data_IF_024071954910
#
_entry.id   IF_024071954910
#
_cell.length_a   1.000
_cell.length_b   1.000
_cell.length_c   1.000
_cell.angle_alpha   90.00
_cell.angle_beta   90.00
_cell.angle_gamma   90.00
#
_symmetry.space_group_name_H-M   'P 1'
#
loop_
_entity.id
_entity.type
_entity.pdbx_description
1 polymer ?
#
# COMPACT_ATOMS: atom_id res chain seq x y z
N UNK A 1 -35.46 -79.52 -71.21
CA UNK A 1 -34.22 -79.99 -70.67
C UNK A 1 -34.25 -79.23 -69.20
N UNK A 2 -35.34 -80.29 -68.62
CA UNK A 2 -35.77 -79.73 -66.94
C UNK A 2 -35.39 -78.01 -66.02
N UNK A 3 -36.67 -78.10 -65.63
CA UNK A 3 -37.60 -78.16 -64.57
C UNK A 3 -37.25 -77.48 -63.08
N UNK A 4 -38.44 -77.07 -62.50
CA UNK A 4 -39.09 -76.60 -61.26
C UNK A 4 -38.97 -75.19 -60.77
N UNK A 5 -40.04 -74.79 -60.48
CA UNK A 5 -40.91 -75.29 -59.59
C UNK A 5 -41.29 -73.81 -58.40
N UNK A 6 -41.73 -72.97 -58.46
CA UNK A 6 -42.67 -72.35 -57.49
C UNK A 6 -42.46 -72.24 -55.91
N UNK A 7 -43.20 -71.84 -54.88
CA UNK A 7 -43.67 -70.04 -54.48
C UNK A 7 -43.53 -69.91 -53.06
N UNK A 8 -44.08 -68.47 -53.19
CA UNK A 8 -44.81 -68.00 -51.88
C UNK A 8 -44.26 -66.64 -51.53
N UNK A 9 -44.77 -65.94 -51.32
CA UNK A 9 -46.03 -64.96 -50.30
C UNK A 9 -45.65 -64.23 -49.24
N UNK A 10 -45.50 -63.18 -49.17
CA UNK A 10 -47.08 -62.23 -48.78
C UNK A 10 -46.50 -61.48 -47.28
N UNK A 11 -46.94 -60.46 -46.85
CA UNK A 11 -46.82 -59.73 -45.44
C UNK A 11 -45.42 -58.93 -45.24
N UNK A 12 -45.61 -57.43 -44.70
CA UNK A 12 -46.22 -57.04 -43.92
C UNK A 12 -45.37 -56.42 -42.82
N UNK A 13 -45.68 -54.71 -42.39
CA UNK A 13 -45.39 -54.22 -41.16
C UNK A 13 -44.34 -54.26 -40.38
N UNK A 14 -43.41 -53.12 -40.26
CA UNK A 14 -43.05 -52.51 -39.25
C UNK A 14 -42.80 -50.93 -39.00
N UNK A 15 -42.91 -50.50 -38.57
CA UNK A 15 -42.23 -48.91 -38.31
C UNK A 15 -41.93 -48.98 -36.54
N UNK A 16 -40.46 -48.78 -36.88
CA UNK A 16 -39.26 -48.80 -35.61
C UNK A 16 -39.13 -47.15 -35.46
N UNK A 17 -40.08 -46.89 -34.37
CA UNK A 17 -39.91 -45.48 -34.10
C UNK A 17 -38.26 -45.21 -33.19
N UNK A 18 -37.25 -44.69 -33.82
CA UNK A 18 -36.17 -44.37 -32.60
C UNK A 18 -36.00 -42.95 -31.58
N UNK A 19 -36.19 -43.69 -30.77
CA UNK A 19 -35.99 -42.82 -29.41
C UNK A 19 -34.79 -42.16 -29.26
N UNK A 20 -34.61 -41.55 -29.65
CA UNK A 20 -33.12 -40.36 -29.45
C UNK A 20 -32.85 -40.16 -28.06
N UNK A 21 -32.35 -40.80 -26.92
CA UNK A 21 -31.64 -40.43 -25.68
C UNK A 21 -30.34 -39.35 -25.45
N UNK A 22 -30.73 -38.14 -25.50
CA UNK A 22 -29.23 -37.75 -25.45
C UNK A 22 -28.75 -37.90 -23.64
N UNK A 23 -27.61 -37.92 -23.81
CA UNK A 23 -27.06 -37.93 -22.29
C UNK A 23 -26.85 -36.65 -22.18
N UNK A 24 -27.30 -36.62 -20.78
CA UNK A 24 -26.88 -35.51 -19.65
C UNK A 24 -25.75 -35.52 -19.44
N UNK A 25 -24.62 -34.84 -19.96
CA UNK A 25 -23.26 -34.39 -19.39
C UNK A 25 -23.61 -33.31 -18.37
N UNK A 26 -23.50 -33.94 -17.01
CA UNK A 26 -23.06 -32.97 -15.95
C UNK A 26 -21.88 -32.69 -15.97
N UNK A 27 -21.59 -31.00 -16.54
CA UNK A 27 -20.35 -30.47 -16.39
C UNK A 27 -20.41 -30.45 -14.77
N UNK A 28 -19.69 -31.28 -13.95
CA UNK A 28 -18.96 -30.64 -12.81
C UNK A 28 -17.79 -29.92 -12.90
N UNK A 29 -17.93 -28.24 -13.17
CA UNK A 29 -17.55 -26.91 -13.05
C UNK A 29 -16.81 -27.59 -10.94
N UNK A 30 -15.71 -27.77 -11.34
CA UNK A 30 -14.29 -27.86 -9.80
C UNK A 30 -14.83 -26.72 -9.78
N UNK A 31 -15.39 -25.68 -8.68
CA UNK A 31 -15.32 -24.62 -8.00
C UNK A 31 -13.77 -24.47 -8.04
N UNK A 32 -13.17 -23.62 -8.71
CA UNK A 32 -11.88 -23.02 -8.03
C UNK A 32 -11.97 -22.31 -6.91
N UNK A 33 -11.32 -22.88 -5.65
CA UNK A 33 -11.30 -22.56 -4.29
C UNK A 33 -10.51 -20.99 -4.45
N UNK A 34 -11.57 -20.30 -3.92
CA UNK A 34 -11.15 -18.88 -4.16
C UNK A 34 -9.23 -18.35 -3.55
N UNK A 35 -8.56 -18.25 -4.28
CA UNK A 35 -7.54 -18.22 -3.57
C UNK A 35 -7.44 -16.36 -3.40
N UNK A 36 -7.13 -16.30 -1.87
CA UNK A 36 -7.04 -15.15 -1.09
C UNK A 36 -5.41 -14.55 -1.24
N UNK A 37 -4.75 -15.36 -1.47
CA UNK A 37 -3.04 -15.19 -1.04
C UNK A 37 -2.91 -14.40 -2.30
N UNK A 38 -1.83 -13.07 -1.80
CA UNK A 38 -0.97 -12.08 -2.62
C UNK A 38 -1.22 -10.91 -1.76
N UNK A 39 -1.13 -10.10 -2.80
CA UNK A 39 -1.21 -8.54 -2.04
C UNK A 39 -2.03 -7.70 -3.09
N UNK A 40 -2.53 -7.03 -1.73
CA UNK A 40 -4.39 -6.44 -2.45
C UNK A 40 -3.70 -4.70 -2.57
N UNK A 41 -4.14 -3.88 -3.36
CA UNK A 41 -4.37 -2.57 -2.87
C UNK A 41 -6.14 -2.35 -2.03
N UNK A 42 -5.87 -2.47 -1.19
CA UNK A 42 -6.72 -1.82 -0.07
C UNK A 42 -7.56 -0.54 0.01
N UNK A 43 -8.71 -0.79 0.00
CA UNK A 43 -9.62 0.73 -0.17
C UNK A 43 -10.63 0.69 0.69
N UNK A 44 -10.03 1.88 1.97
CA UNK A 44 -11.85 1.69 3.04
C UNK A 44 -12.40 3.01 2.83
N UNK A 45 -13.89 2.97 2.27
CA UNK A 45 -14.58 3.72 2.02
C UNK A 45 -15.67 4.02 2.86
N UNK A 46 -15.34 4.93 3.71
CA UNK A 46 -16.45 5.66 5.01
C UNK A 46 -17.47 6.10 4.28
N UNK A 47 -17.71 6.79 3.18
CA UNK A 47 -18.50 7.44 2.38
C UNK A 47 -17.95 8.79 2.44
N UNK A 48 -16.90 9.37 2.63
CA UNK A 48 -16.24 10.62 2.87
C UNK A 48 -15.29 10.19 1.58
N UNK A 49 -13.54 9.93 2.22
CA UNK A 49 -12.39 10.27 1.64
C UNK A 49 -11.90 8.61 1.70
N UNK A 50 -11.77 8.55 0.62
CA UNK A 50 -11.30 6.98 0.94
C UNK A 50 -9.60 6.87 1.31
N UNK A 51 -9.52 5.89 2.13
CA UNK A 51 -7.93 5.90 2.40
C UNK A 51 -7.73 4.28 2.21
N UNK A 52 -6.43 4.48 1.71
CA UNK A 52 -5.88 3.14 0.71
C UNK A 52 -4.40 2.67 1.92
N UNK A 53 -4.39 1.29 1.44
CA UNK A 53 -2.99 0.18 2.06
C UNK A 53 -2.66 -0.68 1.06
N UNK A 54 -1.91 -1.06 1.42
CA UNK A 54 -1.56 -2.80 1.01
C UNK A 54 -1.80 -4.09 2.25
N UNK A 55 -3.06 -4.44 1.93
CA UNK A 55 -3.57 -6.01 2.62
C UNK A 55 -2.46 -6.82 2.39
N UNK A 56 -1.91 -7.76 2.59
CA UNK A 56 -1.38 -9.01 2.51
C UNK A 56 -1.70 -10.01 2.63
N UNK A 57 -1.88 -11.22 2.59
CA UNK A 57 -2.82 -12.36 2.70
C UNK A 57 -2.06 -13.56 2.28
N UNK A 58 -1.40 -14.41 3.04
CA UNK A 58 -0.33 -15.52 3.40
C UNK A 58 -0.60 -17.06 4.03
N UNK A 59 -0.55 -18.21 3.20
CA UNK A 59 -0.76 -18.73 4.27
C UNK A 59 0.84 -19.76 4.14
N UNK A 60 0.92 -19.71 5.55
CA UNK A 60 2.50 -20.59 5.88
C UNK A 60 2.12 -21.67 6.60
N UNK A 61 2.66 -23.16 6.23
CA UNK A 61 2.60 -23.81 7.23
C UNK A 61 0.80 -24.42 7.42
N UNK A 62 0.16 -24.27 6.87
CA UNK A 62 -1.56 -24.22 7.18
C UNK A 62 -2.33 -23.38 8.20
N UNK A 63 -1.41 -22.07 8.62
CA UNK A 63 -1.97 -20.78 9.09
C UNK A 63 -1.95 -19.74 8.18
N UNK A 64 -3.07 -18.95 8.10
CA UNK A 64 -3.66 -17.89 7.75
C UNK A 64 -2.57 -16.46 8.31
N UNK A 65 -2.14 -15.51 7.45
CA UNK A 65 -1.63 -14.43 8.21
C UNK A 65 -1.98 -13.59 7.41
N UNK A 66 -2.48 -12.55 8.02
CA UNK A 66 -3.22 -11.70 7.30
C UNK A 66 -2.35 -10.00 7.89
N UNK A 67 -2.25 -9.21 6.89
CA UNK A 67 -1.45 -7.67 7.35
C UNK A 67 -2.08 -6.47 6.44
N UNK A 68 -2.34 -5.49 7.03
CA UNK A 68 -2.62 -4.00 6.56
C UNK A 68 -0.78 -3.32 6.37
N UNK A 69 -0.61 -2.98 5.50
CA UNK A 69 0.64 -2.27 5.38
C UNK A 69 1.92 -2.41 6.09
N UNK A 70 1.94 -3.97 6.34
CA UNK A 70 3.43 -4.89 6.91
C UNK A 70 2.81 -4.94 8.61
N UNK A 71 1.56 -4.67 9.08
CA UNK A 71 1.27 -4.72 10.31
C UNK A 71 -0.03 -5.59 10.31
N UNK A 72 0.24 -6.65 11.26
CA UNK A 72 -0.76 -7.69 11.68
C UNK A 72 -2.11 -7.22 12.08
N UNK A 73 -3.06 -8.23 11.69
CA UNK A 73 -4.28 -7.88 12.41
C UNK A 73 -5.25 -9.03 12.43
N UNK A 74 -5.98 -9.10 13.01
CA UNK A 74 -6.78 -9.98 13.75
C UNK A 74 -7.64 -10.58 13.07
N UNK A 75 -7.13 -12.02 12.41
CA UNK A 75 -7.99 -12.46 11.58
C UNK A 75 -9.15 -13.38 12.36
N UNK A 76 -10.36 -13.24 11.50
CA UNK A 76 -11.73 -13.47 12.31
C UNK A 76 -12.09 -14.87 11.57
N UNK A 77 -11.90 -14.48 10.57
CA UNK A 77 -12.42 -15.76 9.88
C UNK A 77 -11.96 -15.86 7.91
N UNK A 78 -11.70 -16.98 7.63
CA UNK A 78 -11.26 -17.29 6.32
C UNK A 78 -11.39 -18.84 5.56
N UNK A 79 -12.82 -18.43 4.49
CA UNK A 79 -13.30 -19.60 4.26
C UNK A 79 -13.68 -19.69 3.10
N UNK A 80 -13.41 -20.38 1.79
CA UNK A 80 -14.06 -20.50 0.30
C UNK A 80 -13.86 -19.29 -0.28
N UNK A 81 -14.84 -18.49 0.02
CA UNK A 81 -14.35 -16.87 -1.06
C UNK A 81 -14.87 -16.18 0.07
N UNK A 82 -14.65 -16.38 1.52
CA UNK A 82 -15.68 -14.89 2.27
C UNK A 82 -14.18 -14.91 2.86
N UNK A 83 -13.79 -13.64 3.53
CA UNK A 83 -12.99 -13.19 5.23
C UNK A 83 -13.46 -12.42 5.49
N UNK A 84 -13.06 -12.25 6.79
CA UNK A 84 -13.64 -11.22 7.89
C UNK A 84 -12.37 -11.23 8.63
N UNK A 85 -11.87 -9.86 9.23
CA UNK A 85 -10.29 -9.42 9.55
C UNK A 85 -11.07 -7.82 10.53
N UNK A 86 -10.41 -7.72 11.93
CA UNK A 86 -10.49 -6.47 12.39
C UNK A 86 -8.93 -5.85 12.30
N UNK A 87 -8.96 -4.42 12.43
CA UNK A 87 -7.36 -4.33 12.43
C UNK A 87 -7.74 -2.42 13.29
N UNK A 88 -6.86 -2.49 13.79
CA UNK A 88 -6.84 -1.09 14.67
C UNK A 88 -5.94 0.12 13.45
N UNK A 89 -6.78 0.95 14.13
CA UNK A 89 -6.21 2.31 13.26
C UNK A 89 -6.08 3.47 13.92
N UNK A 90 -5.75 4.74 13.91
CA UNK A 90 -5.81 6.20 14.63
C UNK A 90 -6.74 7.76 13.61
N UNK A 91 -7.22 7.90 14.64
CA UNK A 91 -7.90 9.58 13.43
C UNK A 91 -7.26 10.71 13.94
N UNK A 92 -7.50 11.39 13.18
CA UNK A 92 -6.67 12.78 13.32
C UNK A 92 -6.83 13.57 14.67
N UNK A 93 -7.56 12.65 15.87
CA UNK A 93 -7.52 13.32 17.47
C UNK A 93 -7.19 12.08 18.45
N UNK A 94 -5.95 11.22 17.66
CA UNK A 94 -5.27 10.21 17.93
C UNK A 94 -6.54 9.49 18.84
N UNK A 95 -7.25 9.25 18.45
CA UNK A 95 -8.26 8.23 19.08
C UNK A 95 -8.12 6.65 18.19
N UNK A 96 -7.98 5.96 19.56
CA UNK A 96 -7.61 4.57 18.80
C UNK A 96 -9.01 3.87 18.47
N UNK A 97 -9.01 3.10 17.06
CA UNK A 97 -10.26 2.28 16.45
C UNK A 97 -10.23 1.11 16.24
N UNK A 98 -10.91 0.75 16.48
CA UNK A 98 -10.96 -0.96 15.83
C UNK A 98 -12.09 -1.26 14.64
N UNK A 99 -11.64 -1.43 13.28
CA UNK A 99 -12.80 -1.57 12.43
C UNK A 99 -12.74 -3.37 11.97
N UNK A 100 -13.62 -3.86 12.21
CA UNK A 100 -13.93 -5.41 11.41
C UNK A 100 -14.39 -4.76 10.03
N UNK A 101 -13.58 -5.89 9.18
CA UNK A 101 -13.56 -5.82 7.73
C UNK A 101 -14.35 -7.17 7.16
N UNK A 102 -15.33 -7.43 6.63
CA UNK A 102 -16.29 -8.26 6.62
C UNK A 102 -16.37 -8.63 4.75
N UNK A 103 -16.12 -9.61 4.16
CA UNK A 103 -15.95 -9.37 2.44
C UNK A 103 -16.26 -10.78 2.00
N UNK A 104 -16.02 -10.70 0.30
CA UNK A 104 -16.17 -12.00 -0.56
C UNK A 104 -15.22 -11.43 -1.56
N UNK A 105 -14.86 -12.71 -1.97
CA UNK A 105 -13.87 -12.34 -3.29
C UNK A 105 -14.95 -13.06 -4.07
N UNK A 106 -14.75 -12.20 -5.66
CA UNK A 106 -15.54 -12.10 -6.54
C UNK A 106 -14.88 -11.60 -7.91
N UNK A 107 -15.08 -12.38 -8.77
CA UNK A 107 -14.37 -11.98 -10.12
C UNK A 107 -13.06 -11.29 -9.66
N UNK A 108 -12.68 -11.56 -9.27
CA UNK A 108 -10.72 -11.24 -8.99
C UNK A 108 -10.56 -10.10 -7.68
N UNK A 109 -11.58 -9.85 -7.14
CA UNK A 109 -11.86 -8.54 -6.25
C UNK A 109 -12.22 -9.11 -5.02
N UNK A 110 -11.65 -8.73 -3.77
CA UNK A 110 -12.59 -8.59 -2.74
C UNK A 110 -13.25 -7.56 -2.53
N UNK A 111 -14.37 -7.75 -1.75
CA UNK A 111 -15.23 -6.73 -0.85
C UNK A 111 -16.27 -6.52 -0.15
N UNK A 112 -16.29 -5.80 0.52
CA UNK A 112 -17.55 -5.84 1.61
C UNK A 112 -17.72 -4.63 2.95
N UNK A 113 -18.34 -4.72 3.61
CA UNK A 113 -18.76 -4.12 4.64
C UNK A 113 -17.61 -4.07 5.75
N UNK A 114 -17.62 -2.66 6.09
CA UNK A 114 -16.67 -2.16 7.40
C UNK A 114 -17.27 -2.22 8.59
N UNK A 115 -17.44 -2.26 9.78
CA UNK A 115 -18.68 -2.19 10.99
C UNK A 115 -17.47 -1.42 12.12
N UNK A 116 -17.85 -1.17 13.07
CA UNK A 116 -16.80 -0.39 14.14
C UNK A 116 -17.98 -0.78 15.70
N UNK A 117 -18.02 -1.37 16.78
CA UNK A 117 -18.60 -1.46 17.66
C UNK A 117 -19.98 -2.25 17.67
N UNK A 118 -20.23 -2.94 16.20
CA UNK A 118 -21.36 -3.49 15.69
C UNK A 118 -22.26 -2.22 14.67
N UNK A 119 -21.52 -1.18 14.44
CA UNK A 119 -22.75 -0.13 13.72
C UNK A 119 -21.88 -0.66 11.88
N UNK A 120 -22.71 -0.31 11.02
CA UNK A 120 -22.23 -0.21 9.89
C UNK A 120 -21.15 1.31 9.50
N UNK A 121 -20.13 1.36 8.97
CA UNK A 121 -19.27 2.28 8.86
C UNK A 121 -19.09 2.99 7.22
N UNK A 122 -19.15 1.91 6.71
CA UNK A 122 -19.06 2.31 5.20
C UNK A 122 -18.59 0.44 4.79
N UNK A 123 -18.04 0.94 3.33
CA UNK A 123 -17.88 -0.35 2.49
C UNK A 123 -16.00 -0.39 2.17
N UNK A 124 -15.54 -1.54 2.03
CA UNK A 124 -14.05 -1.55 1.91
C UNK A 124 -14.02 -2.90 0.08
N UNK A 125 -12.96 -2.54 -0.28
CA UNK A 125 -12.31 -3.28 -1.47
C UNK A 125 -11.12 -3.46 -1.60
N UNK A 126 -10.28 -4.67 -2.06
CA UNK A 126 -9.58 -5.14 -2.56
C UNK A 126 -9.08 -5.17 -3.60
N UNK A 127 -8.17 -4.64 -4.66
CA UNK A 127 -7.70 -5.31 -5.72
C UNK A 127 -6.61 -5.95 -5.78
N UNK A 128 -6.33 -6.87 -6.63
CA UNK A 128 -4.67 -7.08 -6.78
C UNK A 128 -3.67 -6.55 -6.66
N UNK A 129 -2.74 -5.96 -6.11
CA UNK A 129 -1.56 -5.29 -6.25
C UNK A 129 -0.89 -5.69 -7.07
N UNK A 130 -0.17 -4.69 -8.31
CA UNK A 130 0.54 -5.17 -9.40
C UNK A 130 1.95 -5.42 -8.88
N UNK A 131 2.38 -6.81 -8.32
CA UNK A 131 3.49 -6.76 -8.42
C UNK A 131 4.63 -6.40 -9.87
N UNK A 132 5.54 -5.37 -9.45
CA UNK A 132 6.42 -4.78 -10.61
C UNK A 132 7.65 -5.35 -9.84
N UNK A 133 8.46 -7.13 -10.44
CA UNK A 133 9.08 -7.05 -10.20
C UNK A 133 9.97 -6.82 -11.40
N UNK A 134 11.88 -6.68 -10.99
CA UNK A 134 12.49 -6.28 -12.47
C UNK A 134 12.49 -6.75 -13.29
N UNK A 135 12.01 -6.67 -14.08
CA UNK A 135 11.64 -7.43 -15.47
C UNK A 135 12.55 -6.85 -16.84
N UNK A 136 13.55 -6.86 -16.12
CA UNK A 136 14.69 -6.19 -16.85
C UNK A 136 13.98 -5.23 -18.41
N UNK A 137 12.64 -4.77 -18.59
CA UNK A 137 11.84 -4.14 -19.41
C UNK A 137 12.66 -3.10 -20.06
N UNK A 138 13.23 -2.58 -21.27
CA UNK A 138 13.25 -1.33 -21.96
C UNK A 138 12.36 0.19 -21.43
N UNK A 139 13.48 1.07 -20.80
CA UNK A 139 12.82 1.98 -20.68
C UNK A 139 12.25 2.48 -21.56
N UNK A 140 10.97 2.70 -20.76
CA UNK A 140 9.67 3.57 -21.77
C UNK A 140 8.83 4.73 -21.13
N UNK A 141 9.68 5.95 -20.80
CA UNK A 141 9.19 7.21 -19.75
C UNK A 141 8.28 7.55 -20.08
N UNK A 142 6.98 7.73 -19.06
CA UNK A 142 5.85 8.82 -19.57
C UNK A 142 6.77 10.53 -19.21
N UNK A 143 5.77 11.28 -19.57
CA UNK A 143 6.08 12.82 -18.74
C UNK A 143 5.93 12.98 -17.54
N UNK A 144 6.09 12.23 -16.59
CA UNK A 144 6.17 12.76 -14.65
C UNK A 144 6.11 14.37 -14.53
N UNK A 145 6.73 14.81 -15.37
CA UNK A 145 6.55 16.60 -15.15
C UNK A 145 5.13 17.03 -14.61
N UNK A 146 5.31 17.93 -13.49
CA UNK A 146 4.31 18.98 -13.63
C UNK A 146 3.57 18.53 -11.51
N UNK A 147 2.19 19.64 -11.95
CA UNK A 147 1.71 19.15 -10.24
C UNK A 147 1.20 18.62 -10.23
N UNK A 148 1.15 17.59 -8.81
CA UNK A 148 0.27 16.42 -8.59
C UNK A 148 0.08 16.96 -6.93
N UNK A 149 -1.60 16.84 -6.92
CA UNK A 149 -2.03 16.70 -6.09
C UNK A 149 -2.66 15.54 -5.54
N UNK A 150 -2.55 15.38 -3.94
CA UNK A 150 -3.13 14.23 -2.92
C UNK A 150 -4.48 13.84 -3.33
N UNK A 151 -4.49 12.80 -3.41
CA UNK A 151 -6.33 12.23 -3.59
C UNK A 151 -6.88 11.26 -2.89
N UNK A 152 -5.21 10.31 -2.19
CA UNK A 152 -5.24 9.38 -1.24
C UNK A 152 -4.90 9.91 0.13
N UNK A 153 -5.54 9.59 0.88
CA UNK A 153 -4.81 8.74 2.54
C UNK A 153 -4.79 7.53 2.76
N UNK A 154 -3.61 7.31 3.83
CA UNK A 154 -3.46 6.13 4.28
C UNK A 154 -4.42 5.43 5.05
N UNK A 155 -4.13 4.06 5.52
CA UNK A 155 -4.89 3.55 6.47
C UNK A 155 -5.14 3.69 7.81
N UNK A 156 -3.78 4.41 8.43
CA UNK A 156 -3.91 4.83 9.32
C UNK A 156 -3.71 3.70 10.67
N UNK A 157 -3.21 2.71 10.20
CA UNK A 157 -2.60 1.66 10.86
C UNK A 157 -1.78 2.04 11.79
N UNK A 158 -2.40 1.40 13.25
CA UNK A 158 -1.80 1.91 14.52
C UNK A 158 -0.31 0.45 15.02
N UNK A 159 -0.62 -0.24 15.21
CA UNK A 159 0.08 -1.32 15.34
C UNK A 159 1.12 -2.10 13.96
N UNK A 160 2.47 -2.01 14.64
CA UNK A 160 2.94 -2.72 13.44
C UNK A 160 3.67 -3.65 13.66
N UNK A 161 4.37 -4.85 12.94
CA UNK A 161 4.85 -5.83 13.05
C UNK A 161 6.59 -5.25 13.68
N UNK A 162 7.00 -5.01 14.70
CA UNK A 162 7.81 -4.06 14.91
C UNK A 162 9.26 -5.16 15.49
N UNK A 163 10.31 -5.01 15.32
CA UNK A 163 11.10 -6.32 16.25
C UNK A 163 11.60 -5.70 17.78
N UNK A 164 11.97 -6.16 18.65
CA UNK A 164 11.75 -5.79 20.07
C UNK A 164 12.75 -4.58 20.26
N UNK A 165 13.63 -4.47 19.11
CA UNK A 165 14.65 -2.89 19.47
C UNK A 165 13.74 -1.87 19.06
N UNK A 166 12.83 -2.28 17.61
CA UNK A 166 12.12 -1.26 17.05
C UNK A 166 10.56 -0.73 18.05
N UNK A 167 10.53 -1.85 18.61
CA UNK A 167 9.02 -1.79 19.91
C UNK A 167 9.38 -0.84 20.77
N UNK A 168 11.01 -1.20 21.56
CA UNK A 168 11.86 -0.32 22.33
C UNK A 168 11.44 1.26 22.58
N UNK A 169 12.01 1.38 20.67
CA UNK A 169 11.62 3.04 20.49
C UNK A 169 10.46 3.38 20.00
N UNK A 170 9.75 2.60 19.79
CA UNK A 170 7.98 3.11 20.01
C UNK A 170 7.81 3.33 21.06
N UNK A 171 7.86 2.40 21.86
CA UNK A 171 7.22 2.70 23.56
C UNK A 171 7.73 3.51 24.07
N UNK A 172 9.32 4.29 23.61
CA UNK A 172 9.69 5.18 24.52
C UNK A 172 9.32 6.67 23.69
N UNK A 173 8.93 6.43 22.54
CA UNK A 173 8.04 7.88 21.75
C UNK A 173 7.09 8.80 22.73
N UNK A 174 7.37 10.23 23.12
CA UNK A 174 6.54 10.09 23.11
C UNK A 174 5.89 11.66 22.39
N UNK A 175 4.79 10.89 21.61
CA UNK A 175 4.03 11.57 20.84
C UNK A 175 4.03 13.67 20.81
N UNK A 176 3.94 13.54 22.38
CA UNK A 176 4.00 15.46 22.84
C UNK A 176 4.75 16.13 22.65
N UNK A 177 5.96 14.87 22.82
CA UNK A 177 7.44 16.03 22.60
C UNK A 177 8.46 15.49 21.54
N UNK A 178 8.41 14.42 21.23
CA UNK A 178 9.31 14.11 19.95
C UNK A 178 8.71 13.78 18.90
N UNK A 179 7.93 13.87 18.20
CA UNK A 179 7.39 14.50 17.12
C UNK A 179 8.36 16.13 16.29
N UNK A 180 9.35 15.31 15.27
CA UNK A 180 10.00 16.31 14.78
C UNK A 180 8.75 17.46 14.66
N UNK A 181 7.98 17.24 13.75
CA UNK A 181 6.96 17.65 12.93
C UNK A 181 6.43 18.92 13.52
N UNK A 182 5.69 18.58 15.68
CA UNK A 182 5.92 19.84 16.48
C UNK A 182 6.18 21.01 16.35
N UNK A 183 7.88 21.02 15.92
CA UNK A 183 9.00 21.69 16.49
C UNK A 183 9.41 22.16 14.43
N UNK A 184 8.72 22.15 13.44
CA UNK A 184 9.13 22.42 12.14
C UNK A 184 9.98 21.90 11.77
N UNK A 185 10.42 20.46 12.26
CA UNK A 185 11.43 19.64 11.53
C UNK A 185 10.71 18.52 10.72
N UNK A 186 11.46 18.28 9.59
CA UNK A 186 11.09 17.62 8.32
C UNK A 186 11.31 16.02 9.15
N UNK A 187 10.29 14.78 8.79
CA UNK A 187 9.63 13.92 8.95
C UNK A 187 10.18 12.90 8.27
N UNK A 188 11.24 13.49 7.39
CA UNK A 188 12.10 12.57 6.31
C UNK A 188 11.23 12.10 5.42
N UNK A 189 12.01 11.19 4.12
CA UNK A 189 11.64 11.36 2.93
C UNK A 189 10.05 10.40 2.76
N UNK A 190 9.85 9.71 3.91
CA UNK A 190 8.78 8.71 3.66
C UNK A 190 7.51 9.64 3.95
N UNK A 191 7.74 9.85 5.18
CA UNK A 191 6.32 10.95 5.94
C UNK A 191 6.24 12.11 5.29
N UNK A 192 7.29 12.79 3.75
CA UNK A 192 7.04 13.97 3.20
C UNK A 192 6.63 13.30 1.91
N UNK A 193 7.20 12.37 1.61
CA UNK A 193 5.86 11.78 0.54
C UNK A 193 4.79 11.17 0.77
N UNK A 194 4.24 10.45 1.90
CA UNK A 194 3.04 9.76 2.03
C UNK A 194 2.29 10.97 2.63
N UNK A 195 2.41 12.01 2.93
CA UNK A 195 1.79 13.08 3.52
C UNK A 195 0.74 13.61 2.30
N UNK A 196 -0.78 13.60 2.99
CA UNK A 196 -1.92 14.43 1.70
C UNK A 196 -1.28 15.48 1.40
N UNK A 197 -0.10 15.98 0.57
CA UNK A 197 -0.22 17.05 0.16
C UNK A 197 0.45 17.11 -1.20
N UNK A 198 0.35 18.34 -2.05
CA UNK A 198 0.72 18.49 -3.56
C UNK A 198 2.24 18.53 -3.46
N UNK A 199 2.73 18.19 -4.31
CA UNK A 199 3.95 18.22 -5.22
C UNK A 199 4.13 18.61 -6.50
N UNK A 200 5.58 19.00 -6.79
CA UNK A 200 6.13 19.33 -8.23
C UNK A 200 6.88 18.47 -8.42
N UNK A 201 6.39 17.76 -9.65
CA UNK A 201 7.97 17.06 -10.40
C UNK A 201 8.35 17.90 -11.37
N UNK A 202 9.41 17.84 -11.56
CA UNK A 202 10.43 18.42 -12.48
C UNK A 202 11.57 17.50 -12.96
N UNK A 203 11.34 16.60 -14.29
CA UNK A 203 11.88 15.57 -15.05
C UNK A 203 13.52 16.56 -15.89
N UNK A 204 14.37 16.48 -15.75
CA UNK A 204 15.64 17.13 -16.30
C UNK A 204 16.24 15.79 -17.07
N UNK A 205 16.24 14.80 -17.57
CA UNK A 205 16.53 13.39 -17.82
C UNK A 205 18.11 13.03 -17.30
N UNK A 206 18.83 13.90 -16.89
CA UNK A 206 19.91 12.98 -15.82
C UNK A 206 19.48 12.66 -14.68
N UNK A 207 18.49 14.13 -13.91
CA UNK A 207 17.95 13.51 -12.60
C UNK A 207 16.33 14.21 -12.38
N UNK A 208 15.58 13.79 -11.68
CA UNK A 208 14.10 14.24 -11.57
C UNK A 208 14.41 14.96 -10.07
N UNK A 209 13.66 16.27 -9.99
CA UNK A 209 13.11 16.77 -8.33
C UNK A 209 11.93 17.30 -8.32
N UNK A 210 12.05 16.78 -7.01
CA UNK A 210 10.92 16.95 -6.12
C UNK A 210 10.20 18.02 -5.69
N UNK A 211 9.82 19.21 -5.61
CA UNK A 211 9.40 20.07 -4.97
C UNK A 211 7.97 19.90 -4.04
N UNK A 212 8.32 20.01 -2.50
CA UNK A 212 7.40 19.60 -2.02
C UNK A 212 6.38 20.86 -1.39
N UNK A 213 5.10 21.23 -1.21
CA UNK A 213 4.34 22.07 -0.16
C UNK A 213 5.04 21.82 0.61
N UNK A 214 4.90 20.62 1.45
CA UNK A 214 5.25 20.13 3.11
C UNK A 214 7.01 20.35 3.50
N UNK A 215 6.70 21.20 4.45
CA UNK A 215 8.06 22.06 4.86
C UNK A 215 8.89 22.45 4.41
N UNK A 216 8.80 22.77 3.01
CA UNK A 216 9.44 23.55 1.63
C UNK A 216 10.57 22.50 1.59
N UNK A 217 10.51 21.25 1.76
CA UNK A 217 11.31 20.06 1.27
C UNK A 217 11.51 19.81 -0.03
N UNK A 218 13.05 19.62 -0.71
CA UNK A 218 13.29 18.94 -1.78
C UNK A 218 13.67 18.13 -2.28
N UNK A 219 13.72 16.82 -2.78
CA UNK A 219 14.31 16.00 -3.38
C UNK A 219 14.80 15.93 -4.96
N UNK A 220 15.77 15.28 -4.89
CA UNK A 220 16.18 14.85 -6.12
C UNK A 220 16.97 13.31 -5.94
N UNK A 221 16.55 13.03 -7.12
CA UNK A 221 16.41 11.35 -7.69
C UNK A 221 17.27 11.54 -8.99
N UNK A 222 18.57 10.79 -8.95
CA UNK A 222 19.29 10.61 -9.76
C UNK A 222 19.44 9.67 -10.86
N UNK A 223 19.20 9.86 -12.38
CA UNK A 223 18.63 9.04 -12.97
C UNK A 223 19.81 8.69 -13.71
N UNK A 224 21.32 8.70 -13.51
CA UNK A 224 22.38 8.29 -14.78
C UNK A 224 22.99 7.28 -14.38
N UNK A 225 21.97 6.32 -13.70
CA UNK A 225 22.64 5.16 -13.38
C UNK A 225 24.22 5.25 -12.64
N UNK A 226 24.69 6.13 -12.09
CA UNK A 226 25.37 5.88 -10.56
C UNK A 226 25.73 5.20 -9.81
N UNK A 227 25.99 4.39 -9.01
CA UNK A 227 26.34 4.03 -8.39
C UNK A 227 25.73 4.35 -6.71
N UNK A 228 25.05 4.02 -5.60
CA UNK A 228 25.34 4.35 -4.52
C UNK A 228 26.38 5.43 -4.36
N UNK A 229 26.97 6.09 -3.44
CA UNK A 229 28.03 6.54 -2.49
C UNK A 229 28.56 5.43 -1.32
N UNK A 230 30.41 5.14 -1.39
CA UNK A 230 30.60 4.07 -0.52
C UNK A 230 29.73 4.30 0.95
N UNK A 231 29.69 5.54 0.93
CA UNK A 231 29.19 5.91 2.63
C UNK A 231 28.25 6.58 3.04
N UNK A 232 26.67 6.26 1.91
CA UNK A 232 25.44 6.52 2.88
C UNK A 232 24.86 6.11 3.89
N UNK A 233 24.82 5.24 4.75
CA UNK A 233 24.00 5.10 5.58
C UNK A 233 24.57 5.95 6.55
N UNK A 234 25.86 6.73 6.79
CA UNK A 234 26.75 7.97 7.64
C UNK A 234 26.26 9.08 6.88
N UNK A 235 25.20 9.51 5.88
CA UNK A 235 24.69 10.54 5.27
C UNK A 235 23.90 11.42 6.30
N UNK A 236 23.13 10.67 6.65
CA UNK A 236 22.03 11.23 7.33
C UNK A 236 21.42 12.48 7.18
N UNK A 237 20.55 11.91 5.85
CA UNK A 237 20.05 12.91 5.02
C UNK A 237 18.11 13.15 5.11
N UNK A 238 18.12 13.83 5.48
CA UNK A 238 16.26 14.05 6.00
C UNK A 238 15.59 13.30 4.61
N UNK A 239 15.78 13.60 3.52
CA UNK A 239 15.03 13.49 2.17
C UNK A 239 15.90 11.97 1.44
N UNK A 240 17.17 11.35 2.26
CA UNK A 240 18.14 10.83 2.00
C UNK A 240 18.67 11.14 0.45
N UNK A 241 19.32 9.62 -0.41
CA UNK A 241 20.00 9.77 -1.26
C UNK A 241 19.37 8.76 -2.08
N UNK A 242 18.77 9.49 -2.99
CA UNK A 242 17.85 8.99 -4.12
C UNK A 242 18.48 8.00 -5.42
N UNK A 243 18.62 7.32 -5.88
CA UNK A 243 18.56 6.97 -7.24
C UNK A 243 17.61 6.00 -7.97
N UNK A 244 16.87 6.77 -9.17
CA UNK A 244 16.00 5.74 -10.10
C UNK A 244 15.98 5.67 -11.39
N UNK A 245 15.65 4.69 -12.14
CA UNK A 245 15.54 4.01 -13.04
C UNK A 245 14.11 3.48 -13.78
N UNK A 246 14.07 3.98 -14.98
CA UNK A 246 12.57 2.99 -15.66
C UNK A 246 12.91 1.88 -16.00
N UNK A 247 11.81 0.81 -15.39
CA UNK A 247 11.21 -0.47 -15.96
C UNK A 247 10.46 -0.51 -16.63
N UNK A 248 9.85 -0.12 -18.07
CA UNK A 248 9.20 0.14 -18.98
C UNK A 248 8.51 1.38 -18.90
N UNK A 249 7.30 1.13 -18.52
CA UNK A 249 6.71 2.69 -18.07
C UNK A 249 6.39 3.15 -16.53
N UNK A 250 7.42 2.42 -15.75
CA UNK A 250 7.94 2.88 -13.96
C UNK A 250 9.06 3.28 -13.91
N UNK A 251 8.95 4.40 -12.90
CA UNK A 251 10.07 4.98 -12.26
C UNK A 251 10.31 4.46 -11.15
N UNK A 252 11.55 3.39 -10.52
CA UNK A 252 11.89 2.85 -9.49
C UNK A 252 12.91 3.60 -9.03
N UNK A 253 12.66 4.37 -7.88
CA UNK A 253 13.74 4.97 -6.97
C UNK A 253 13.44 4.07 -5.53
N UNK A 254 14.74 4.18 -5.78
CA UNK A 254 15.66 3.68 -4.62
C UNK A 254 16.38 4.74 -3.45
N UNK A 255 16.06 4.81 -2.10
CA UNK A 255 16.44 6.15 -1.35
C UNK A 255 17.08 4.68 0.00
N UNK A 256 18.57 5.68 0.43
CA UNK A 256 19.15 5.01 1.43
C UNK A 256 19.94 6.28 1.93
N UNK A 257 20.72 6.22 3.23
CA UNK A 257 21.80 6.94 3.89
C UNK A 257 20.24 8.01 4.25
N UNK A 258 19.00 7.70 5.16
CA UNK A 258 18.00 8.56 5.24
C UNK A 258 18.33 8.94 7.18
N UNK A 259 18.04 10.14 7.38
CA UNK A 259 17.99 10.32 9.37
C UNK A 259 17.46 9.61 9.51
N UNK A 260 17.74 8.96 10.46
CA UNK A 260 16.77 8.31 11.34
C UNK A 260 15.84 9.45 12.38
N UNK A 261 14.46 8.75 12.22
CA UNK A 261 12.85 9.48 12.26
C UNK A 261 12.28 8.97 12.70
N UNK A 262 10.76 9.36 12.77
CA UNK A 262 9.57 8.43 12.88
C UNK A 262 8.47 8.62 11.25
N UNK A 263 8.09 7.82 10.99
CA UNK A 263 7.37 7.93 9.55
C UNK A 263 6.07 8.22 9.81
N UNK A 264 5.49 8.47 11.27
CA UNK A 264 4.30 8.70 10.86
C UNK A 264 4.47 9.39 12.40
N UNK A 265 3.18 10.14 13.13
CA UNK A 265 2.59 10.96 14.24
C UNK A 265 2.90 9.46 14.93
N UNK A 266 2.23 8.11 15.19
CA UNK A 266 2.58 7.17 16.13
C UNK A 266 3.50 6.76 16.76
N UNK A 267 4.74 7.24 15.84
CA UNK A 267 6.03 6.89 16.53
C UNK A 267 6.57 5.70 15.69
N UNK A 268 6.10 5.68 14.76
CA UNK A 268 6.74 4.21 13.97
C UNK A 268 8.30 4.35 13.66
N UNK A 269 9.36 3.75 13.39
CA UNK A 269 11.04 4.44 13.80
C UNK A 269 11.26 3.90 12.47
N UNK A 270 12.38 5.00 12.02
CA UNK A 270 12.84 4.69 10.81
C UNK A 270 14.31 4.52 10.81
N UNK A 271 14.89 3.54 10.77
CA UNK A 271 16.70 3.66 11.26
C UNK A 271 17.86 4.04 10.12
N UNK A 272 19.27 4.25 9.80
CA UNK A 272 19.40 4.89 9.27
C UNK A 272 20.24 4.30 8.15
N UNK A 273 19.52 2.32 8.17
CA UNK A 273 20.13 1.37 7.19
C UNK A 273 18.65 0.82 6.43
N UNK A 274 17.63 1.79 6.77
CA UNK A 274 16.44 1.54 6.15
C UNK A 274 16.60 1.94 4.74
N UNK A 275 15.85 1.05 3.93
CA UNK A 275 15.99 1.30 2.38
C UNK A 275 14.74 1.72 2.02
N UNK A 276 14.12 2.49 1.21
CA UNK A 276 12.77 2.83 0.66
C UNK A 276 13.01 2.32 -0.99
N UNK A 277 12.00 1.67 -1.00
CA UNK A 277 11.62 1.56 -2.48
C UNK A 277 10.38 1.86 -3.10
N UNK A 278 9.96 3.52 -3.95
CA UNK A 278 9.26 3.64 -4.53
C UNK A 278 9.08 3.32 -6.01
N UNK A 279 7.89 2.91 -6.35
CA UNK A 279 7.43 2.65 -7.97
C UNK A 279 6.74 3.74 -8.18
N UNK A 280 6.70 4.20 -9.25
CA UNK A 280 5.87 4.97 -9.52
C UNK A 280 5.31 4.95 -10.92
N UNK A 281 4.14 4.93 -11.39
CA UNK A 281 3.38 4.67 -13.21
C UNK A 281 2.03 5.34 -13.11
N UNK A 282 1.48 5.63 -14.23
CA UNK A 282 0.19 5.93 -14.47
C UNK A 282 -1.14 4.81 -14.75
N UNK A 283 -2.10 5.03 -14.18
CA UNK A 283 -3.23 4.10 -14.71
C UNK A 283 -3.81 5.13 -15.59
N UNK A 284 -4.37 4.10 -16.54
CA UNK A 284 -5.75 4.04 -17.72
C UNK A 284 -6.05 5.84 -18.07
N UNK A 285 -6.38 6.20 -16.54
CA UNK A 285 -7.40 7.36 -15.83
C UNK A 285 -5.93 8.63 -15.95
N UNK A 286 -4.83 8.62 -15.99
CA UNK A 286 -3.52 9.41 -15.81
C UNK A 286 -3.80 9.71 -14.01
N UNK A 287 -3.74 8.92 -13.20
CA UNK A 287 -3.72 9.25 -12.01
C UNK A 287 -2.30 8.45 -11.87
N UNK A 288 -1.31 9.19 -11.15
CA UNK A 288 0.06 8.70 -10.82
C UNK A 288 -0.47 8.06 -9.39
N UNK A 289 0.19 6.78 -9.25
CA UNK A 289 0.23 5.65 -7.94
C UNK A 289 1.62 5.45 -7.60
N UNK A 290 1.94 5.54 -6.65
CA UNK A 290 3.30 5.68 -5.88
C UNK A 290 3.06 4.69 -5.03
N UNK A 291 3.57 3.43 -4.87
CA UNK A 291 4.36 2.09 -3.93
C UNK A 291 5.10 2.43 -3.07
N UNK A 292 5.17 2.39 -1.98
CA UNK A 292 6.58 2.29 -1.35
C UNK A 292 6.56 0.96 -0.48
N UNK A 293 7.90 0.46 -0.32
CA UNK A 293 8.10 -0.40 0.33
C UNK A 293 9.47 -0.24 1.08
N UNK A 294 9.58 0.23 2.47
CA UNK A 294 10.21 0.63 3.37
C UNK A 294 10.74 -0.72 3.94
N UNK A 295 11.79 -1.20 3.32
CA UNK A 295 12.76 -2.49 3.86
C UNK A 295 13.48 -2.12 5.40
N UNK A 296 12.96 -1.57 6.75
CA UNK A 296 14.19 -1.42 7.74
C UNK A 296 13.42 -2.80 8.62
N UNK A 297 14.81 -3.75 8.55
CA UNK A 297 14.77 -4.90 9.27
C UNK A 297 15.47 -4.73 11.15
N UNK A 298 16.09 -3.11 11.58
CA UNK A 298 16.20 -3.17 12.64
C UNK A 298 14.90 -2.91 13.43
N UNK A 299 14.55 -2.27 12.56
CA UNK A 299 13.08 -2.08 13.53
C UNK A 299 11.38 -2.58 13.26
N UNK A 300 11.68 -3.16 12.07
CA UNK A 300 10.03 -4.27 11.65
C UNK A 300 10.42 -5.70 11.23
N UNK A 301 9.58 -7.08 11.46
CA UNK A 301 10.31 -7.96 11.12
C UNK A 301 9.26 -8.22 9.68
N UNK A 302 9.15 -7.13 8.82
CA UNK A 302 8.52 -7.43 7.62
C UNK A 302 8.83 -5.93 7.03
N UNK A 303 9.03 -6.02 5.81
CA UNK A 303 8.56 -4.82 5.26
C UNK A 303 7.03 -3.76 5.35
N UNK A 304 7.20 -2.39 5.52
CA UNK A 304 6.29 -1.35 5.71
C UNK A 304 5.70 -1.34 4.18
N UNK A 305 4.43 -1.01 3.93
CA UNK A 305 3.74 -0.66 2.72
C UNK A 305 2.79 0.33 2.10
N UNK A 306 3.06 1.17 1.74
CA UNK A 306 2.02 2.14 1.63
C UNK A 306 1.41 2.17 -0.02
N UNK A 307 0.64 2.82 -0.01
CA UNK A 307 0.27 3.18 -1.66
C UNK A 307 -0.07 4.49 -1.51
N UNK A 308 -0.15 5.10 -2.58
CA UNK A 308 -0.67 6.25 -2.88
C UNK A 308 -1.40 6.81 -4.19
N UNK A 309 -2.09 7.80 -4.38
CA UNK A 309 -2.81 8.01 -5.48
C UNK A 309 -2.91 9.70 -5.79
N UNK A 310 -1.75 10.30 -6.59
CA UNK A 310 -2.25 11.44 -6.93
C UNK A 310 -2.82 11.93 -8.78
N UNK A 311 -3.68 12.95 -8.46
CA UNK A 311 -3.91 13.56 -9.87
C UNK A 311 -2.81 15.00 -10.63
N UNK A 312 -2.67 14.92 -11.43
CA UNK A 312 -2.32 16.23 -12.30
C UNK A 312 -3.20 17.48 -11.58
N UNK A 313 -2.93 18.33 -11.25
CA UNK A 313 -3.16 19.73 -11.13
C UNK A 313 -2.62 20.40 -12.54
N UNK A 314 -3.70 20.99 -12.41
CA UNK A 314 -3.83 22.21 -13.59
C UNK A 314 -3.21 23.83 -12.84
N UNK A 315 -2.91 23.92 -11.35
CA UNK A 315 -2.17 24.78 -9.87
C UNK A 315 -0.66 24.75 -10.91
N UNK A 316 -0.74 26.40 -10.72
CA UNK A 316 0.68 26.49 -10.91
C UNK A 316 1.76 27.14 -9.91
N UNK A 317 1.07 26.55 -9.12
CA UNK A 317 2.10 26.85 -7.70
C UNK A 317 1.76 26.08 -6.34
N UNK A 318 2.95 25.83 -5.80
CA UNK A 318 2.46 25.37 -4.68
C UNK A 318 2.19 25.76 -3.28
N UNK A 319 1.26 25.17 -2.94
CA UNK A 319 1.25 26.12 -1.67
C UNK A 319 2.55 26.60 -0.43
N UNK A 320 2.24 27.66 0.49
CA UNK A 320 3.49 27.76 1.56
C UNK A 320 2.55 26.84 2.48
N UNK A 321 3.08 25.59 3.33
CA UNK A 321 3.30 25.28 4.32
C UNK A 321 3.97 26.02 5.22
N UNK A 322 2.74 26.59 6.04
CA UNK A 322 3.29 27.56 7.40
C UNK A 322 2.75 26.64 8.94
N UNK A 323 4.33 26.07 9.19
CA UNK A 323 4.78 25.94 10.85
C UNK A 323 5.06 26.81 11.39
N UNK A 324 4.66 27.24 12.78
CA UNK A 324 5.49 27.89 13.36
C UNK A 324 5.74 26.80 15.09
N UNK A 325 6.95 26.80 14.78
CA UNK A 325 7.32 26.30 16.37
C UNK A 325 7.43 26.71 17.84
N UNK A 326 6.52 27.99 17.89
CA UNK A 326 6.49 28.52 18.91
C UNK A 326 4.88 28.63 19.72
N UNK A 327 4.67 28.07 19.10
CA UNK A 327 3.35 27.47 19.73
C UNK A 327 3.78 25.97 20.72
N UNK A 328 4.37 24.87 19.96
CA UNK A 328 4.85 24.05 21.20
C UNK A 328 6.05 24.62 21.96
N UNK A 329 6.75 25.33 21.49
CA UNK A 329 7.87 25.44 22.54
C UNK A 329 6.81 26.75 23.71
N UNK A 330 6.09 27.44 23.49
CA UNK A 330 4.89 28.04 24.32
C UNK A 330 3.96 27.24 24.96
N UNK A 331 3.86 26.30 24.25
CA UNK A 331 2.62 25.57 25.46
C UNK A 331 3.43 24.59 26.31
N UNK A 332 4.62 24.22 26.19
CA UNK A 332 5.50 23.76 26.85
C UNK A 332 6.27 24.47 28.20
N UNK A 333 6.12 25.50 27.87
CA UNK A 333 6.29 26.73 29.05
C UNK A 333 4.93 26.89 29.90
N UNK A 334 4.29 27.42 29.43
CA UNK A 334 2.43 27.64 29.52
C UNK A 334 2.43 25.89 30.59
N UNK A 335 2.86 25.17 30.77
CA UNK A 335 2.38 23.63 31.51
C UNK A 335 3.89 23.41 32.12
N UNK A 336 4.90 24.37 32.07
CA UNK A 336 6.03 23.67 33.02
C UNK A 336 6.75 22.37 32.39
N UNK A 337 6.60 22.30 31.24
CA UNK A 337 6.99 21.15 30.78
C UNK A 337 8.16 20.93 29.80
N UNK A 338 8.70 22.29 29.64
CA UNK A 338 10.46 22.67 28.75
C UNK A 338 11.15 21.92 29.27
N UNK A 339 11.53 21.96 30.75
CA UNK A 339 13.26 21.28 31.56
C UNK A 339 12.58 19.07 31.20
N UNK A 340 11.52 19.24 30.83
CA UNK A 340 10.78 17.57 30.73
C UNK A 340 11.54 17.69 29.21
N UNK A 341 11.30 17.96 28.43
CA UNK A 341 11.38 18.23 26.90
C UNK A 341 13.48 18.16 26.83
N UNK A 342 14.17 19.43 27.55
CA UNK A 342 15.51 19.51 27.35
C UNK A 342 15.78 18.14 27.95
N UNK A 343 15.66 17.81 28.36
CA UNK A 343 15.81 16.07 29.49
C UNK A 343 15.97 15.07 28.58
N UNK A 344 14.64 14.89 28.03
CA UNK A 344 14.56 13.74 26.92
C UNK A 344 15.51 13.80 25.73
N UNK A 345 15.57 15.06 25.24
CA UNK A 345 16.60 15.36 23.64
C UNK A 345 18.23 14.86 24.42
N UNK A 346 18.28 15.04 25.39
CA UNK A 346 19.98 14.59 26.38
C UNK A 346 20.00 12.99 26.03
N UNK A 347 19.16 12.42 25.41
CA UNK A 347 19.36 10.92 26.10
C UNK A 347 19.71 9.88 24.35
N UNK A 348 19.64 11.01 23.77
CA UNK A 348 19.92 10.82 22.18
C UNK A 348 20.84 11.39 21.40
#
# INVERSE_FOLDING_TARGET
>A
MLARLQPGSCHGLLKVALRYALPLMASAALAQEADHTGKWVLALDPGSVIDYGILEIAETQGEWQVYIDGGSVNLLSIADNRIAFDFDWTDSFDLLHVTELSGELLAGRIGGSMTEDGDETGTWYAEPWVEHPDTGADPAPFDISGMWRSVSRGTHKDAFDLTPAGAAINDAYDRTLDDPHLRCVSGGVIRIEDAPRDYEIIDRGDHVLILYDYFGESRRIWMDGRPFPERIEGAYLPMGYSIGHWEGSMLVVETRGMKPTVWDAAGMPVSASAVLIERKYLDEAGRLHTDYELNDPANYERPVYRHAYRERSPETGLGKYACDPHTFYRSLDLEDRLDEYWQSRSRF
#
